data_IF_270894298275
#
_entry.id   IF_270894298275
#
_cell.length_a   1.000
_cell.length_b   1.000
_cell.length_c   1.000
_cell.angle_alpha   90.00
_cell.angle_beta   90.00
_cell.angle_gamma   90.00
#
_symmetry.space_group_name_H-M   'P 1'
#
loop_
_entity.id
_entity.type
_entity.pdbx_description
1 polymer ?
#
# COMPACT_ATOMS: atom_id res chain seq x y z
N UNK A 1 1.60 -16.17 -19.08
CA UNK A 1 1.30 -16.80 -18.00
C UNK A 1 1.40 -15.66 -16.87
N UNK A 2 0.79 -15.09 -16.12
CA UNK A 2 1.04 -13.92 -15.23
C UNK A 2 2.19 -14.84 -13.49
N UNK A 3 2.76 -14.23 -13.74
CA UNK A 3 4.45 -14.71 -12.62
C UNK A 3 3.38 -14.03 -11.25
N UNK A 4 3.59 -15.09 -9.83
CA UNK A 4 3.08 -13.90 -8.98
C UNK A 4 3.99 -13.73 -8.45
N UNK A 5 4.53 -12.43 -7.84
CA UNK A 5 6.09 -12.13 -7.03
C UNK A 5 5.46 -11.87 -5.01
N UNK A 6 6.68 -12.20 -5.02
CA UNK A 6 6.63 -11.81 -3.44
C UNK A 6 6.91 -10.35 -3.32
N UNK A 7 6.58 -9.49 -2.15
CA UNK A 7 7.37 -8.33 -2.12
C UNK A 7 7.82 -8.05 -0.49
N UNK A 8 9.32 -8.21 -1.32
CA UNK A 8 9.73 -7.99 0.43
C UNK A 8 10.44 -6.22 0.84
N UNK A 9 10.30 -6.02 1.90
CA UNK A 9 10.77 -4.90 2.21
C UNK A 9 12.09 -4.94 3.06
N UNK A 10 13.62 -4.53 2.73
CA UNK A 10 14.33 -4.66 3.36
C UNK A 10 15.59 -3.77 2.80
N UNK A 11 16.61 -4.04 3.12
CA UNK A 11 18.43 -3.29 3.01
C UNK A 11 19.01 -4.22 2.57
N UNK A 12 19.10 -4.89 2.96
CA UNK A 12 19.96 -6.59 2.28
C UNK A 12 19.66 -7.88 2.47
N UNK A 13 20.66 -8.67 1.42
CA UNK A 13 19.63 -10.16 1.22
C UNK A 13 19.48 -11.04 2.71
N UNK A 14 20.27 -10.48 4.21
CA UNK A 14 20.36 -11.10 5.51
C UNK A 14 18.94 -10.52 5.91
N UNK A 15 18.22 -9.18 5.71
CA UNK A 15 16.79 -8.75 6.30
C UNK A 15 15.86 -8.95 5.82
N UNK A 16 16.00 -9.86 4.39
CA UNK A 16 14.84 -10.55 3.80
C UNK A 16 14.18 -11.25 4.01
N UNK A 17 14.43 -12.33 5.04
CA UNK A 17 14.88 -13.51 5.41
C UNK A 17 14.02 -13.82 6.54
N UNK A 18 13.94 -12.82 7.57
CA UNK A 18 13.64 -13.04 8.45
C UNK A 18 12.43 -11.79 8.97
N UNK A 19 11.96 -11.12 8.08
CA UNK A 19 10.48 -10.44 7.75
C UNK A 19 10.60 -9.13 9.20
N UNK A 20 11.66 -8.64 9.40
CA UNK A 20 11.99 -7.47 10.27
C UNK A 20 12.83 -6.09 9.59
N UNK A 21 11.93 -5.44 9.71
CA UNK A 21 12.03 -3.94 9.26
C UNK A 21 13.15 -3.82 10.16
N UNK A 22 14.34 -3.21 9.82
CA UNK A 22 15.40 -2.33 10.12
C UNK A 22 15.82 -0.46 9.48
N UNK A 23 15.73 0.28 10.04
CA UNK A 23 15.58 1.44 9.08
C UNK A 23 16.95 1.78 8.35
N UNK A 24 17.01 2.78 7.45
CA UNK A 24 17.91 3.43 6.87
C UNK A 24 17.51 4.90 7.33
N UNK A 25 18.49 5.68 7.36
CA UNK A 25 18.71 7.11 7.17
C UNK A 25 19.69 6.72 5.59
N UNK A 26 19.39 7.61 4.42
CA UNK A 26 20.27 8.20 3.51
C UNK A 26 20.75 7.20 3.00
N UNK A 27 20.30 6.71 1.85
CA UNK A 27 20.45 5.87 0.53
C UNK A 27 19.62 6.54 -0.81
N UNK A 28 20.31 6.86 -1.49
CA UNK A 28 19.68 7.15 -3.62
C UNK A 28 21.47 7.01 -3.58
N UNK A 29 21.80 5.96 -4.98
CA UNK A 29 20.36 5.64 -5.33
C UNK A 29 19.63 4.14 -5.01
N UNK A 30 18.73 3.98 -5.61
CA UNK A 30 17.63 2.69 -5.28
C UNK A 30 18.66 1.26 -5.36
N UNK A 31 18.96 0.81 -4.16
CA UNK A 31 20.05 -0.23 -4.18
C UNK A 31 19.77 -1.50 -4.85
N UNK A 32 20.83 -2.03 -5.26
CA UNK A 32 20.76 -3.25 -6.18
C UNK A 32 20.98 -4.39 -4.51
N UNK A 33 19.71 -5.16 -4.75
CA UNK A 33 19.58 -6.26 -3.59
C UNK A 33 21.20 -7.21 -3.54
N UNK A 34 21.35 -7.96 -2.77
CA UNK A 34 21.93 -9.21 -2.59
C UNK A 34 22.37 -10.09 -3.89
N UNK A 35 21.30 -10.57 -4.04
CA UNK A 35 20.95 -11.48 -5.34
C UNK A 35 21.12 -10.81 -7.21
N UNK A 36 20.94 -9.04 -6.65
CA UNK A 36 21.64 -9.02 -8.46
C UNK A 36 20.26 -7.75 -8.89
N UNK A 37 19.23 -7.70 -7.76
CA UNK A 37 17.80 -7.09 -8.55
C UNK A 37 17.79 -5.68 -8.01
N UNK A 38 17.06 -4.89 -9.08
CA UNK A 38 16.98 -3.07 -8.30
C UNK A 38 16.18 -3.36 -7.55
N UNK A 39 15.86 -2.71 -6.65
CA UNK A 39 14.60 -1.69 -6.01
C UNK A 39 13.43 -2.07 -7.00
N UNK A 40 12.10 -2.02 -6.73
CA UNK A 40 10.92 -2.12 -7.42
C UNK A 40 10.36 -0.86 -6.85
N UNK A 41 10.36 -0.57 -5.25
CA UNK A 41 9.13 0.30 -4.98
C UNK A 41 9.68 0.60 -3.37
N UNK A 42 9.15 1.13 -2.66
CA UNK A 42 9.50 1.61 -0.89
C UNK A 42 8.10 1.82 -0.67
N UNK A 43 8.45 1.82 0.68
CA UNK A 43 7.48 1.99 1.96
C UNK A 43 8.40 3.18 2.89
N UNK A 44 7.36 3.81 3.91
CA UNK A 44 7.71 4.59 4.98
C UNK A 44 6.52 6.31 4.21
N UNK A 45 7.13 7.01 5.44
CA UNK A 45 6.21 8.28 5.38
C UNK A 45 6.67 9.24 3.97
N UNK A 46 7.57 8.83 3.49
CA UNK A 46 8.18 9.54 1.79
C UNK A 46 7.46 8.82 1.24
N UNK A 47 6.16 9.28 -0.28
CA UNK A 47 5.41 8.83 -0.92
C UNK A 47 5.69 9.25 -2.70
N UNK A 48 5.08 8.93 -3.42
CA UNK A 48 5.89 9.25 -5.00
C UNK A 48 5.80 10.61 -4.73
N UNK A 49 6.36 10.98 -6.06
CA UNK A 49 6.77 12.41 -6.26
C UNK A 49 5.17 12.90 -7.39
N UNK A 50 4.20 13.09 -6.85
CA UNK A 50 2.57 13.62 -7.10
C UNK A 50 3.07 15.16 -6.79
N UNK A 51 2.31 16.11 -7.43
CA UNK A 51 2.11 17.67 -6.95
C UNK A 51 1.12 17.61 -5.76
N UNK A 52 1.56 18.20 -4.88
CA UNK A 52 1.25 18.42 -3.68
C UNK A 52 -0.59 18.45 -3.28
N UNK A 53 -0.48 19.31 -4.04
CA UNK A 53 -2.31 19.36 -4.29
C UNK A 53 -2.95 18.09 -4.54
N UNK A 54 -2.39 17.36 -5.96
CA UNK A 54 -2.93 16.19 -5.91
C UNK A 54 -3.11 14.99 -4.88
N UNK A 55 -1.97 15.65 -3.90
CA UNK A 55 -1.75 14.21 -2.87
C UNK A 55 -3.01 13.58 -2.28
N UNK A 56 -3.35 12.12 -2.27
CA UNK A 56 -4.76 11.23 -1.89
C UNK A 56 -5.08 12.16 -0.38
N UNK A 57 -6.88 12.59 -0.27
CA UNK A 57 -7.17 13.58 0.76
C UNK A 57 -8.26 12.53 1.50
N UNK A 58 -8.59 12.26 2.77
CA UNK A 58 -9.75 11.62 3.64
C UNK A 58 -10.94 12.39 3.01
N UNK A 59 -11.81 11.58 2.61
CA UNK A 59 -13.26 12.54 2.20
C UNK A 59 -13.68 12.66 3.55
N UNK A 60 -13.26 12.01 5.02
CA UNK A 60 -13.70 12.56 6.18
C UNK A 60 -13.11 13.72 6.64
N UNK A 61 -11.84 14.09 6.65
CA UNK A 61 -11.09 14.96 7.51
C UNK A 61 -10.52 16.03 6.10
N UNK A 62 -10.64 15.66 5.28
CA UNK A 62 -10.05 16.53 4.36
C UNK A 62 -8.26 16.67 4.64
N UNK A 63 -7.50 15.94 5.57
CA UNK A 63 -6.32 15.60 5.86
C UNK A 63 -6.06 15.00 4.72
N UNK A 64 -4.10 14.85 4.46
CA UNK A 64 -3.75 14.58 3.63
C UNK A 64 -3.24 12.87 4.24
N UNK A 65 -3.88 11.88 3.53
CA UNK A 65 -3.56 10.66 3.74
C UNK A 65 -2.14 9.68 3.63
N UNK A 66 -1.78 9.45 4.57
CA UNK A 66 -0.38 8.69 4.93
C UNK A 66 -0.45 7.68 3.80
N UNK A 67 1.25 8.10 2.91
CA UNK A 67 1.71 6.92 2.30
C UNK A 67 1.88 5.52 3.10
N UNK A 68 1.65 4.05 2.25
CA UNK A 68 1.98 3.32 2.56
C UNK A 68 2.74 2.46 1.62
N UNK A 69 2.82 2.51 0.55
CA UNK A 69 4.01 1.72 -0.58
C UNK A 69 3.65 2.41 -1.58
N UNK A 70 4.96 2.71 -2.58
CA UNK A 70 5.07 2.79 -3.50
C UNK A 70 5.59 1.92 -4.35
N UNK A 71 5.51 1.45 -5.81
CA UNK A 71 5.74 0.77 -6.27
C UNK A 71 5.72 0.68 -7.94
N UNK A 72 6.84 0.33 -8.78
CA UNK A 72 6.67 -0.01 -9.88
C UNK A 72 5.88 -1.48 -10.17
N UNK A 73 5.31 -1.75 -11.04
CA UNK A 73 4.62 -3.00 -11.44
C UNK A 73 5.28 -3.58 -12.68
N UNK A 74 5.45 -5.12 -12.78
CA UNK A 74 5.81 -5.98 -13.48
C UNK A 74 4.96 -5.46 -14.95
N UNK A 75 5.54 -6.01 -15.91
CA UNK A 75 4.84 -5.25 -17.54
C UNK A 75 3.27 -6.19 -17.67
N UNK A 76 3.17 -7.10 -17.51
CA UNK A 76 2.24 -7.92 -16.47
C UNK A 76 1.14 -7.57 -16.18
N UNK A 77 1.63 -6.71 -14.98
CA UNK A 77 0.68 -5.74 -14.13
C UNK A 77 0.23 -4.53 -14.27
N UNK A 78 0.70 -4.11 -15.47
CA UNK A 78 0.72 -2.27 -16.00
C UNK A 78 -1.04 -2.52 -16.65
N UNK A 79 -1.78 -2.73 -15.65
CA UNK A 79 -3.43 -2.76 -16.38
C UNK A 79 -3.73 -1.68 -17.03
N UNK A 80 -3.15 -0.37 -16.17
CA UNK A 80 -3.82 0.50 -16.92
C UNK A 80 -2.82 1.17 -18.08
N UNK A 81 -1.92 0.29 -18.87
CA UNK A 81 -1.21 0.35 -19.92
C UNK A 81 0.26 0.94 -19.55
N UNK A 82 0.77 0.72 -20.30
CA UNK A 82 2.44 1.21 -19.96
C UNK A 82 2.93 2.57 -20.03
N UNK A 83 1.72 3.69 -19.93
CA UNK A 83 1.78 4.96 -19.44
C UNK A 83 1.41 4.93 -18.17
N UNK A 84 1.19 4.22 -17.33
CA UNK A 84 1.29 3.96 -15.72
C UNK A 84 1.96 2.98 -15.47
N UNK A 85 3.60 2.99 -15.10
CA UNK A 85 4.18 2.08 -14.58
C UNK A 85 4.24 1.10 -13.41
N UNK A 86 3.59 2.23 -12.40
CA UNK A 86 3.36 1.98 -11.09
C UNK A 86 2.30 2.30 -10.12
N UNK A 87 2.22 2.38 -8.91
CA UNK A 87 1.22 2.43 -8.24
C UNK A 87 1.43 2.84 -6.72
N UNK A 88 0.88 3.76 -6.09
CA UNK A 88 1.35 4.20 -4.35
C UNK A 88 0.06 4.03 -4.25
N UNK A 89 -0.22 3.23 -2.64
CA UNK A 89 -1.09 3.24 -1.92
C UNK A 89 -1.37 3.65 -0.68
N UNK A 90 -1.83 4.71 -0.06
CA UNK A 90 -2.09 5.72 0.73
C UNK A 90 -3.33 4.97 2.00
N UNK A 91 -3.58 5.39 3.11
CA UNK A 91 -4.16 5.48 4.48
C UNK A 91 -4.60 6.32 4.84
N UNK A 92 -5.88 6.47 4.85
CA UNK A 92 -6.74 7.88 5.58
C UNK A 92 -7.20 7.33 6.82
N UNK A 93 -8.48 7.74 7.14
CA UNK A 93 -8.95 7.80 8.55
C UNK A 93 -10.37 7.15 8.53
N UNK A 94 -10.85 7.07 10.00
CA UNK A 94 -11.78 5.82 10.20
C UNK A 94 -13.60 6.44 9.90
N UNK A 95 -14.42 5.70 9.84
CA UNK A 95 -15.66 6.30 10.23
C UNK A 95 -15.66 7.04 11.25
N UNK A 96 -15.29 7.13 12.79
CA UNK A 96 -15.12 8.23 13.86
C UNK A 96 -14.50 9.39 13.68
N UNK A 97 -13.93 9.56 12.30
CA UNK A 97 -13.11 10.91 12.20
C UNK A 97 -14.24 12.19 12.13
N UNK A 98 -13.68 12.88 12.50
CA UNK A 98 -14.14 13.94 12.67
C UNK A 98 -14.17 15.26 11.86
N UNK A 99 -14.56 15.47 10.57
CA UNK A 99 -14.76 16.68 9.80
C UNK A 99 -14.29 17.95 10.08
N UNK A 100 -13.31 18.45 9.62
CA UNK A 100 -12.73 19.60 10.19
C UNK A 100 -13.82 21.03 10.29
N UNK A 101 -13.80 22.01 10.92
CA UNK A 101 -14.50 23.47 11.18
C UNK A 101 -14.38 24.06 9.81
N UNK A 102 -14.36 24.01 8.89
CA UNK A 102 -14.29 24.95 7.71
C UNK A 102 -15.12 26.32 7.46
N UNK A 103 -15.31 26.97 8.72
CA UNK A 103 -16.22 27.78 9.05
C UNK A 103 -15.22 29.09 9.35
N UNK A 104 -14.03 29.13 9.67
CA UNK A 104 -13.13 30.33 8.80
C UNK A 104 -12.16 30.17 7.52
N UNK A 105 -12.61 30.67 6.66
CA UNK A 105 -12.58 31.01 5.28
C UNK A 105 -11.06 31.12 5.16
N UNK A 106 -10.29 31.62 6.10
CA UNK A 106 -9.02 32.28 6.01
C UNK A 106 -8.08 31.67 6.91
N UNK A 107 -8.79 30.44 7.60
CA UNK A 107 -8.00 29.13 8.13
C UNK A 107 -6.99 28.92 6.78
N UNK A 108 -5.37 28.61 7.61
CA UNK A 108 -4.81 27.98 6.77
C UNK A 108 -5.11 26.42 5.98
N UNK A 109 -5.23 25.99 7.25
CA UNK A 109 -5.79 24.41 6.49
C UNK A 109 -7.03 24.19 5.65
N UNK A 110 -8.38 25.13 5.65
CA UNK A 110 -9.19 25.31 4.71
C UNK A 110 -8.39 25.97 3.30
N UNK A 111 -8.02 27.17 3.30
CA UNK A 111 -7.32 27.08 2.23
C UNK A 111 -6.31 26.62 1.46
N UNK A 112 -5.76 25.70 2.15
CA UNK A 112 -5.46 24.84 1.29
C UNK A 112 -6.26 23.21 0.82
N UNK A 113 -6.93 23.15 1.84
CA UNK A 113 -8.05 21.87 0.89
C UNK A 113 -8.94 22.40 0.00
N UNK A 114 -9.25 23.75 0.18
CA UNK A 114 -9.83 24.25 -0.92
C UNK A 114 -8.95 24.34 -2.29
N UNK A 115 -7.97 24.38 -2.68
CA UNK A 115 -6.64 24.51 -3.12
C UNK A 115 -6.33 22.57 -3.86
N UNK A 116 -6.57 22.02 -3.11
CA UNK A 116 -6.60 19.96 -2.98
C UNK A 116 -7.57 19.92 -4.27
N UNK A 117 -6.72 18.83 -5.21
CA UNK A 117 -7.82 18.33 -6.08
C UNK A 117 -7.23 16.77 -6.40
N UNK A 118 -8.45 16.42 -6.75
CA UNK A 118 -8.15 14.50 -6.69
C UNK A 118 -7.12 14.32 -7.80
N UNK A 119 -6.00 13.49 -7.14
CA UNK A 119 -5.03 12.50 -8.33
C UNK A 119 -5.99 12.61 -9.85
N UNK A 120 -5.56 12.48 -11.18
CA UNK A 120 -6.30 11.92 -12.21
C UNK A 120 -6.20 10.67 -12.55
N UNK A 121 -5.39 10.10 -11.84
CA UNK A 121 -5.92 8.59 -11.64
C UNK A 121 -6.14 8.22 -10.33
N UNK A 122 -6.38 8.77 -9.08
CA UNK A 122 -6.88 8.04 -8.17
C UNK A 122 -8.07 7.26 -8.07
N UNK A 123 -7.88 6.49 -7.29
CA UNK A 123 -9.46 5.43 -7.08
C UNK A 123 -9.08 5.73 -5.10
N UNK A 124 -9.86 6.10 -5.00
CA UNK A 124 -10.62 6.45 -3.54
C UNK A 124 -11.20 5.13 -3.06
N UNK A 125 -10.92 4.35 -2.10
CA UNK A 125 -11.42 3.31 -1.62
C UNK A 125 -12.27 3.66 -0.14
N UNK A 126 -12.92 2.59 0.55
CA UNK A 126 -13.13 2.65 1.75
C UNK A 126 -13.82 0.97 2.25
N UNK A 127 -13.23 0.32 3.33
CA UNK A 127 -14.13 -1.18 3.95
C UNK A 127 -15.63 -0.43 4.61
N UNK A 128 -15.99 -1.55 4.84
CA UNK A 128 -17.46 -1.96 5.35
C UNK A 128 -17.49 -0.95 6.95
N UNK A 129 -16.03 -0.62 7.72
CA UNK A 129 -16.06 0.49 8.78
C UNK A 129 -15.83 2.00 8.75
N UNK A 130 -15.79 2.08 7.12
CA UNK A 130 -15.70 3.74 6.75
C UNK A 130 -14.14 3.69 6.48
N UNK A 131 -13.51 3.47 7.07
CA UNK A 131 -11.99 3.55 7.06
C UNK A 131 -11.59 3.90 5.41
N UNK A 132 -10.92 5.01 5.11
CA UNK A 132 -10.54 5.60 3.66
C UNK A 132 -9.15 4.93 3.12
N UNK A 133 -9.07 4.47 2.11
CA UNK A 133 -7.66 4.47 1.25
C UNK A 133 -7.88 5.13 0.37
N UNK A 134 -6.48 5.45 -0.06
CA UNK A 134 -6.30 5.70 -1.72
C UNK A 134 -5.15 4.60 -2.91
N UNK A 135 -5.28 4.44 -3.81
CA UNK A 135 -4.77 3.57 -5.08
C UNK A 135 -4.50 4.63 -6.20
N UNK A 136 -3.11 5.33 -5.86
CA UNK A 136 -3.14 6.19 -7.32
C UNK A 136 -2.05 5.15 -8.69
N UNK A 137 -2.48 5.30 -9.33
CA UNK A 137 -1.60 4.93 -10.89
C UNK A 137 -0.80 6.10 -11.39
N UNK A 138 0.62 5.62 -11.01
CA UNK A 138 1.64 6.60 -11.52
C UNK A 138 2.26 6.52 -12.74
N UNK A 139 2.34 8.09 -13.28
CA UNK A 139 3.27 7.93 -14.22
C UNK A 139 4.53 7.40 -14.21
N UNK A 140 5.56 7.59 -15.33
CA UNK A 140 7.29 7.26 -15.00
C UNK A 140 7.51 8.66 -14.39
N UNK A 141 7.40 9.81 -14.50
CA UNK A 141 7.72 11.07 -13.99
C UNK A 141 7.42 11.13 -12.60
N UNK A 142 6.28 10.58 -12.09
CA UNK A 142 6.00 10.71 -10.94
C UNK A 142 6.64 9.40 -10.25
N UNK A 143 6.85 8.81 -10.41
CA UNK A 143 7.42 7.39 -9.98
C UNK A 143 8.77 7.81 -9.67
N UNK A 144 9.71 7.91 -10.74
CA UNK A 144 10.79 8.23 -10.75
C UNK A 144 11.34 9.74 -9.66
N UNK A 145 10.24 10.58 -9.76
CA UNK A 145 11.00 11.86 -8.40
C UNK A 145 10.39 11.51 -6.95
N UNK A 146 10.19 10.14 -7.14
CA UNK A 146 10.15 9.90 -5.08
C UNK A 146 11.63 9.31 -4.70
N UNK A 147 11.40 9.03 -3.62
CA UNK A 147 10.56 9.63 -2.35
C UNK A 147 10.44 10.54 -2.08
N UNK A 148 8.96 11.17 -1.79
CA UNK A 148 8.99 12.50 -1.31
C UNK A 148 8.43 13.10 -0.66
N UNK A 149 8.40 13.99 0.63
CA UNK A 149 7.67 14.15 1.31
C UNK A 149 5.93 14.61 1.51
N UNK A 150 5.27 14.16 1.91
CA UNK A 150 4.25 14.76 1.96
C UNK A 150 3.93 15.82 2.04
N UNK A 151 2.97 16.81 1.61
CA UNK A 151 2.39 17.98 1.61
C UNK A 151 2.64 18.67 3.19
N UNK A 152 3.32 19.86 3.23
CA UNK A 152 3.73 20.36 4.32
C UNK A 152 2.64 20.71 5.31
N UNK A 153 2.46 20.59 6.61
CA UNK A 153 1.60 20.84 7.18
C UNK A 153 1.37 22.16 7.65
N UNK A 154 -0.15 22.52 7.07
CA UNK A 154 -0.82 24.32 6.96
C UNK A 154 -1.74 24.38 8.02
N UNK A 155 -1.82 23.46 9.24
CA UNK A 155 -2.66 23.95 9.98
C UNK A 155 -1.93 24.48 11.70
N UNK A 156 -2.67 25.48 12.02
CA UNK A 156 -1.98 26.52 12.82
C UNK A 156 -1.03 25.78 14.21
N UNK A 157 0.01 26.37 14.78
CA UNK A 157 0.32 25.53 16.23
C UNK A 157 -0.50 25.15 16.88
N UNK A 158 -0.04 23.95 17.32
CA UNK A 158 -1.25 23.33 18.40
C UNK A 158 -2.59 22.70 17.90
N UNK A 159 -2.28 22.64 16.53
CA UNK A 159 -3.78 22.19 15.72
C UNK A 159 -3.67 20.29 15.34
N UNK A 160 -1.89 20.03 16.24
CA UNK A 160 -2.06 18.47 15.61
C UNK A 160 -2.26 17.96 16.57
N UNK A 161 -3.66 17.73 16.00
CA UNK A 161 -4.56 16.66 17.27
C UNK A 161 -5.05 15.27 16.56
N UNK A 162 -4.63 13.84 17.34
CA UNK A 162 -4.65 12.83 16.81
C UNK A 162 -6.03 12.49 17.30
N UNK A 163 -6.94 13.02 17.02
CA UNK A 163 -8.40 12.89 17.14
C UNK A 163 -9.13 12.68 16.26
N UNK A 164 -8.64 12.24 14.87
CA UNK A 164 -9.46 11.90 13.79
C UNK A 164 -9.53 10.37 13.51
N UNK A 165 -9.43 9.40 14.78
CA UNK A 165 -9.36 7.75 14.93
C UNK A 165 -8.74 7.20 13.39
N UNK A 166 -7.89 7.76 12.92
CA UNK A 166 -6.84 7.19 12.11
C UNK A 166 -5.63 7.61 12.09
N UNK A 167 -5.04 7.80 11.03
CA UNK A 167 -3.57 8.12 10.51
C UNK A 167 -3.63 9.02 9.14
N UNK A 168 -2.96 10.11 9.64
CA UNK A 168 -2.88 11.05 8.55
C UNK A 168 -1.41 11.47 8.04
N UNK A 169 -1.14 11.74 6.94
CA UNK A 169 0.78 12.57 6.37
C UNK A 169 1.33 13.26 7.47
N UNK A 170 0.28 14.16 8.18
CA UNK A 170 0.51 14.91 9.36
C UNK A 170 1.02 14.49 10.92
N UNK A 171 0.56 13.31 11.08
CA UNK A 171 0.43 12.58 12.29
C UNK A 171 2.33 12.15 12.52
N UNK A 172 2.22 12.26 13.76
CA UNK A 172 3.76 11.95 14.11
C UNK A 172 3.69 10.00 13.73
N UNK A 173 5.63 10.13 12.90
CA UNK A 173 5.23 8.18 12.98
C UNK A 173 4.89 7.60 14.02
N UNK A 174 4.08 6.99 13.27
CA UNK A 174 4.30 5.86 14.66
C UNK A 174 5.10 4.89 14.60
N UNK A 175 5.72 4.29 15.75
CA UNK A 175 6.69 3.64 15.66
C UNK A 175 5.61 1.82 15.62
N UNK A 176 5.99 1.17 14.58
CA UNK A 176 5.34 -0.01 14.12
C UNK A 176 5.26 -0.92 15.73
N UNK A 177 4.57 -1.91 15.72
CA UNK A 177 4.50 -2.76 16.56
C UNK A 177 5.99 -2.94 17.23
N UNK A 178 6.70 -3.24 16.66
CA UNK A 178 8.17 -3.73 16.15
C UNK A 178 9.06 -3.00 16.83
N UNK A 179 8.79 -1.43 17.07
CA UNK A 179 9.37 -0.41 17.31
C UNK A 179 9.96 0.39 16.38
N UNK A 180 9.66 -0.02 15.25
CA UNK A 180 10.39 0.53 13.97
C UNK A 180 9.75 2.14 13.12
N UNK A 181 11.11 3.01 13.32
CA UNK A 181 10.65 4.12 12.97
C UNK A 181 10.39 4.85 11.34
N UNK A 182 9.31 4.76 10.73
CA UNK A 182 8.52 5.06 9.56
C UNK A 182 9.29 6.44 9.12
N UNK A 183 9.36 7.46 9.34
CA UNK A 183 10.50 8.12 8.89
C UNK A 183 11.58 8.16 7.87
N UNK A 184 11.48 6.77 7.93
CA UNK A 184 12.84 5.87 7.44
C UNK A 184 12.08 5.50 6.44
N UNK A 185 12.98 5.48 4.80
CA UNK A 185 12.71 5.15 3.95
C UNK A 185 12.89 3.87 3.36
N UNK A 186 12.14 2.33 3.01
CA UNK A 186 12.44 1.12 2.93
C UNK A 186 12.51 0.64 1.64
N UNK A 187 13.31 0.18 1.12
CA UNK A 187 13.05 -0.42 -0.53
C UNK A 187 12.35 -2.05 -0.46
N UNK A 188 11.47 -2.11 -1.42
CA UNK A 188 10.82 -3.02 -1.60
C UNK A 188 11.20 -4.01 -3.26
N UNK A 189 11.31 -4.57 -3.37
CA UNK A 189 12.15 -6.33 -4.06
C UNK A 189 10.95 -7.13 -4.54
N UNK A 190 10.67 -7.38 -5.99
CA UNK A 190 9.82 -8.22 -5.88
C UNK A 190 10.63 -9.73 -6.30
N UNK A 191 10.01 -10.63 -5.80
CA UNK A 191 10.96 -11.88 -6.31
C UNK A 191 9.81 -13.26 -6.32
N UNK A 192 9.93 -13.59 -7.82
CA UNK A 192 8.95 -14.80 -8.25
C UNK A 192 9.07 -15.81 -7.50
N UNK A 193 7.02 -15.98 -7.43
CA UNK A 193 6.78 -17.41 -6.78
C UNK A 193 6.59 -18.07 -7.41
N UNK A 194 7.93 -19.46 -7.30
CA UNK A 194 7.96 -20.80 -8.38
C UNK A 194 6.88 -21.35 -8.00
N UNK A 195 5.94 -22.06 -8.61
CA UNK A 195 5.50 -23.23 -8.53
C UNK A 195 4.03 -22.70 -7.34
N UNK A 196 4.14 -21.22 -7.32
CA UNK A 196 2.41 -21.03 -6.70
C UNK A 196 1.04 -22.08 -7.99
N UNK A 197 0.47 -22.38 -6.98
CA UNK A 197 -0.83 -23.09 -7.59
C UNK A 197 -1.53 -22.00 -8.19
N UNK A 198 -1.96 -21.50 -7.55
CA UNK A 198 -2.86 -19.40 -7.81
C UNK A 198 -2.00 -18.96 -8.71
N UNK A 199 -0.82 -18.87 -9.42
CA UNK A 199 -0.56 -17.87 -10.01
C UNK A 199 -1.40 -17.67 -10.97
N UNK A 200 -1.35 -16.87 -11.70
CA UNK A 200 -2.14 -16.20 -12.70
C UNK A 200 -4.18 -16.43 -12.39
N UNK A 201 -4.38 -16.98 -11.04
CA UNK A 201 -6.21 -17.52 -10.97
C UNK A 201 -5.99 -15.98 -10.09
N UNK A 202 -7.80 -15.93 -10.37
CA UNK A 202 -8.27 -14.76 -9.66
C UNK A 202 -8.60 -15.47 -8.27
N UNK A 203 -8.55 -14.43 -7.10
CA UNK A 203 -8.44 -14.76 -5.54
C UNK A 203 -10.09 -15.52 -5.67
N UNK A 204 -10.50 -16.18 -4.71
CA UNK A 204 -11.59 -17.24 -4.69
C UNK A 204 -12.49 -17.50 -5.65
N UNK A 205 -11.92 -17.76 -6.34
CA UNK A 205 -12.68 -18.47 -7.99
C UNK A 205 -12.44 -19.89 -7.99
N UNK A 206 -12.89 -20.66 -7.58
CA UNK A 206 -12.62 -21.60 -7.52
C UNK A 206 -12.96 -22.77 -8.82
N UNK A 207 -14.20 -22.39 -9.42
CA UNK A 207 -14.71 -22.60 -10.70
C UNK A 207 -13.58 -22.50 -11.63
N UNK A 208 -12.70 -21.65 -11.63
CA UNK A 208 -11.34 -21.19 -12.36
C UNK A 208 -10.41 -21.65 -12.15
N UNK A 209 -10.22 -22.65 -11.26
CA UNK A 209 -9.32 -23.42 -10.94
C UNK A 209 -8.38 -22.82 -9.23
N UNK A 210 -8.85 -21.86 -9.13
CA UNK A 210 -8.32 -20.71 -7.80
C UNK A 210 -8.37 -21.95 -6.79
N UNK A 211 -7.33 -22.63 -5.91
CA UNK A 211 -7.30 -23.29 -4.40
C UNK A 211 -6.86 -22.48 -3.19
N UNK A 212 -8.26 -22.76 -2.00
CA UNK A 212 -7.61 -21.70 -1.51
C UNK A 212 -6.37 -22.66 -0.44
N UNK A 213 -5.64 -21.76 0.63
CA UNK A 213 -4.41 -22.29 0.94
C UNK A 213 -5.34 -22.85 2.29
N UNK A 214 -6.06 -22.51 2.45
CA UNK A 214 -7.00 -23.34 3.74
C UNK A 214 -7.99 -24.45 3.42
N UNK A 215 -8.15 -25.18 2.60
CA UNK A 215 -9.13 -25.78 1.99
C UNK A 215 -8.24 -26.85 1.99
N UNK A 216 -8.83 -28.56 2.11
CA UNK A 216 -8.46 -29.84 2.03
C UNK A 216 -7.30 -30.12 1.22
N UNK A 217 -8.10 -29.48 -0.26
CA UNK A 217 -7.93 -30.14 -1.52
C UNK A 217 -6.19 -29.39 -2.12
N UNK A 218 -6.26 -28.03 -0.96
CA UNK A 218 -4.89 -27.85 -0.71
C UNK A 218 -3.53 -28.77 -1.12
N UNK A 219 -2.69 -28.25 -2.53
CA UNK A 219 -1.37 -29.34 -2.88
C UNK A 219 -0.27 -28.36 -2.92
N UNK A 220 -0.15 -26.88 -2.48
CA UNK A 220 0.74 -26.71 -2.47
C UNK A 220 1.44 -26.88 -0.56
N UNK A 221 2.58 -26.15 -0.38
CA UNK A 221 3.19 -26.28 0.86
C UNK A 221 2.24 -25.71 2.05
N UNK A 222 2.30 -26.48 3.34
CA UNK A 222 2.12 -26.05 4.46
C UNK A 222 2.28 -24.83 4.84
N UNK A 223 1.15 -23.98 5.49
CA UNK A 223 1.36 -22.48 5.94
C UNK A 223 2.74 -22.55 7.04
N UNK A 224 3.71 -23.50 7.22
CA UNK A 224 4.54 -23.64 7.91
C UNK A 224 5.88 -23.72 6.91
N UNK A 225 5.82 -24.37 5.97
CA UNK A 225 6.37 -24.43 4.97
C UNK A 225 6.52 -23.33 3.51
N UNK A 226 6.13 -22.06 3.35
CA UNK A 226 5.28 -21.43 2.71
C UNK A 226 6.70 -20.60 3.25
N UNK A 227 7.54 -20.63 2.11
CA UNK A 227 8.73 -19.10 1.81
C UNK A 227 7.98 -17.93 1.34
N UNK A 228 6.71 -17.99 1.06
CA UNK A 228 6.06 -16.62 0.52
C UNK A 228 6.06 -15.57 1.13
N UNK A 229 6.17 -14.20 1.22
CA UNK A 229 6.02 -13.17 1.80
C UNK A 229 4.49 -12.54 2.36
N UNK A 230 4.00 -12.17 3.50
CA UNK A 230 2.40 -11.72 3.23
C UNK A 230 2.12 -10.96 2.15
N UNK A 231 3.00 -9.82 1.67
CA UNK A 231 2.90 -8.89 0.64
C UNK A 231 3.31 -9.50 -0.39
N UNK A 232 2.15 -9.42 -1.61
CA UNK A 232 2.33 -9.82 -2.96
C UNK A 232 1.97 -9.28 -4.28
N UNK A 233 1.91 -9.38 -5.48
CA UNK A 233 1.68 -9.45 -6.55
C UNK A 233 0.57 -10.51 -6.87
N UNK A 234 -0.47 -10.55 -6.85
CA UNK A 234 -1.12 -12.03 -7.54
C UNK A 234 -1.06 -13.35 -6.91
N UNK A 235 -1.29 -14.75 -7.51
CA UNK A 235 -0.87 -15.92 -6.59
C UNK A 235 -1.61 -16.15 -5.70
N UNK A 236 -1.37 -17.30 -4.67
CA UNK A 236 -2.05 -17.91 -3.82
C UNK A 236 -2.10 -16.27 -2.43
N UNK A 237 -3.09 -16.06 -2.19
CA UNK A 237 -3.88 -15.05 -1.22
C UNK A 237 -4.23 -15.46 -0.05
N UNK A 238 -3.64 -14.68 1.44
CA UNK A 238 -3.40 -15.31 2.55
C UNK A 238 -4.82 -14.52 3.23
N UNK A 239 -5.68 -14.18 2.35
CA UNK A 239 -7.34 -13.35 2.91
C UNK A 239 -8.33 -14.48 2.92
N UNK A 240 -9.25 -14.16 3.79
CA UNK A 240 -10.08 -14.96 3.61
C UNK A 240 -11.03 -14.46 2.14
N UNK A 241 -10.93 -15.44 1.37
CA UNK A 241 -11.21 -14.37 0.11
C UNK A 241 -12.89 -14.93 -0.32
N UNK A 242 -13.79 -15.62 0.57
CA UNK A 242 -14.59 -15.60 0.54
C UNK A 242 -15.52 -14.45 1.21
N UNK A 243 -14.59 -13.54 1.52
CA UNK A 243 -15.62 -12.38 2.13
C UNK A 243 -15.63 -11.01 1.00
N UNK A 244 -14.85 -11.45 0.07
CA UNK A 244 -14.19 -10.55 -0.97
C UNK A 244 -15.37 -9.88 -2.12
N UNK A 245 -15.76 -9.00 -1.97
CA UNK A 245 -16.86 -8.30 -2.86
C UNK A 245 -15.79 -7.98 -3.93
N UNK A 246 -16.44 -7.94 -5.28
CA UNK A 246 -15.94 -7.13 -6.61
C UNK A 246 -15.39 -8.28 -7.26
N UNK A 247 -14.89 -7.90 -9.01
CA UNK A 247 -14.59 -8.19 -9.99
C UNK A 247 -13.16 -8.67 -9.74
N UNK A 248 -12.67 -9.56 -8.91
CA UNK A 248 -11.74 -9.77 -8.46
C UNK A 248 -10.52 -10.40 -9.74
N UNK A 249 -9.24 -9.89 -10.67
CA UNK A 249 -8.29 -10.69 -11.57
C UNK A 249 -7.92 -11.51 -11.05
N UNK A 250 -6.70 -12.16 -12.19
CA UNK A 250 -5.30 -12.47 -11.06
C UNK A 250 -4.05 -11.66 -11.06
N UNK A 251 -4.72 -10.58 -11.40
CA UNK A 251 -3.76 -8.80 -11.60
C UNK A 251 -3.72 -7.81 -10.03
N UNK A 252 -3.91 -8.15 -9.12
CA UNK A 252 -4.15 -8.12 -7.64
C UNK A 252 -2.71 -7.60 -6.82
N UNK A 253 -3.16 -6.80 -5.79
CA UNK A 253 -1.93 -6.30 -4.98
C UNK A 253 -2.43 -6.10 -3.41
N UNK A 254 -1.85 -7.59 -2.79
CA UNK A 254 -1.80 -7.74 -1.85
C UNK A 254 -1.05 -7.60 -0.93
N UNK A 255 -1.54 -6.49 0.68
CA UNK A 255 -0.49 -5.95 1.56
C UNK A 255 -1.05 -6.03 3.09
N UNK A 256 -0.25 -6.43 3.80
CA UNK A 256 -0.57 -7.19 4.74
C UNK A 256 0.09 -5.96 6.09
N UNK A 257 -0.69 -5.86 6.98
CA UNK A 257 -1.45 -4.42 7.99
C UNK A 257 0.67 -4.49 8.63
N UNK A 258 1.04 -5.43 9.23
CA UNK A 258 1.90 -5.60 9.67
C UNK A 258 3.41 -5.27 9.22
N UNK A 259 3.51 -4.63 7.79
CA UNK A 259 4.54 -4.48 7.15
C UNK A 259 4.62 -2.74 6.81
N UNK A 260 3.69 -2.45 6.72
CA UNK A 260 3.91 -0.92 6.65
C UNK A 260 3.20 0.05 7.93
N UNK A 261 3.57 -1.07 8.96
CA UNK A 261 3.74 0.41 9.83
C UNK A 261 2.49 0.34 10.73
N UNK A 262 1.13 -0.17 10.47
CA UNK A 262 -0.08 0.16 11.03
C UNK A 262 -0.49 -1.71 10.95
N UNK A 263 -0.79 -1.62 12.70
CA UNK A 263 -0.89 -2.98 13.02
C UNK A 263 -2.37 -2.79 13.66
N UNK A 264 -3.52 -3.20 13.17
CA UNK A 264 -4.65 -3.46 13.63
C UNK A 264 -5.05 -4.22 14.61
N UNK A 265 -4.52 -5.35 14.78
CA UNK A 265 -4.34 -6.29 16.11
C UNK A 265 -4.50 -7.36 15.34
N UNK A 266 -4.87 -7.61 14.13
CA UNK A 266 -5.81 -8.89 13.48
C UNK A 266 -5.10 -9.11 12.24
N UNK A 267 -3.66 -8.81 11.75
CA UNK A 267 -2.93 -9.29 10.85
C UNK A 267 -4.18 -9.00 9.31
N UNK A 268 -4.71 -7.84 9.64
CA UNK A 268 -5.53 -7.65 8.45
C UNK A 268 -4.93 -7.34 7.30
N UNK A 269 -5.48 -8.18 5.59
CA UNK A 269 -4.78 -7.59 4.76
C UNK A 269 -5.74 -7.38 3.59
N UNK A 270 -5.32 -6.43 2.96
CA UNK A 270 -5.86 -5.63 1.98
C UNK A 270 -5.44 -6.14 0.85
N UNK A 271 -6.23 -6.41 -0.26
CA UNK A 271 -6.32 -6.89 -1.64
C UNK A 271 -6.91 -5.64 -2.75
N UNK A 272 -6.35 -5.02 -3.43
CA UNK A 272 -6.67 -3.80 -4.79
C UNK A 272 -6.54 -4.85 -5.74
N UNK A 273 -7.34 -5.17 -6.85
CA UNK A 273 -7.27 -4.81 -8.20
C UNK A 273 -7.09 -3.92 -9.01
N UNK A 274 -5.43 -4.64 -10.11
CA UNK A 274 -4.98 -3.19 -10.30
C UNK A 274 -5.69 -3.61 -11.53
N UNK A 275 -6.54 -3.89 -12.34
CA UNK A 275 -7.65 -3.63 -13.32
C UNK A 275 -8.66 -3.17 -12.94
N UNK A 276 -9.48 -4.05 -12.07
CA UNK A 276 -10.62 -3.45 -11.73
C UNK A 276 -11.38 -2.37 -10.76
N UNK A 277 -10.20 -2.49 -9.85
CA UNK A 277 -10.29 -1.45 -8.77
C UNK A 277 -11.48 -2.19 -7.50
N UNK A 278 -11.52 -3.30 -8.15
CA UNK A 278 -12.43 -4.29 -6.41
C UNK A 278 -11.04 -4.01 -5.36
N UNK A 279 -11.61 -3.76 -4.18
CA UNK A 279 -11.00 -3.93 -3.17
C UNK A 279 -11.76 -4.49 -1.76
N UNK A 280 -10.87 -5.42 -1.05
CA UNK A 280 -11.30 -6.29 0.24
C UNK A 280 -10.50 -5.84 0.86
N UNK A 281 -10.55 -6.07 2.13
CA UNK A 281 -9.70 -6.59 3.48
C UNK A 281 -10.71 -7.62 4.43
N UNK A 282 -9.44 -8.57 4.56
CA UNK A 282 -9.53 -9.63 5.25
C UNK A 282 -8.74 -9.69 6.76
#
# INVERSE_FOLDING_TARGET
MVTAYDILFGLTPQDAVDGSPVGTTDLLPPPVAPWGEAAWGWIGDAGPGIEPRTWPRSPSTGLPMRHAVTMRLPAEYQRRGPGLPGVAYFLGEGQFATAHDASDPDDPFVVDLRAARQHPQALVLSDIIGQSFALVWLTEEELAAGPTAAPPDTRRPGEHVATDEGQNAWDPPLGTRRGEDMTVTRWAYLVPRVDDPNAGRAPGREEDGWVSPWDEDWTGPPEEERSWADDHLGGTSEAMVDSLEGDFTPHYLELSTPTWGVDYGNRETHLVDLETGAFGIA
#
